data_IF_541497563353
#
_entry.id   IF_541497563353
#
_cell.length_a   1.000
_cell.length_b   1.000
_cell.length_c   1.000
_cell.angle_alpha   90.00
_cell.angle_beta   90.00
_cell.angle_gamma   90.00
#
_symmetry.space_group_name_H-M   'P 1'
#
loop_
_entity.id
_entity.type
_entity.pdbx_description
1 polymer ?
#
# COMPACT_ATOMS: atom_id res chain seq x y z
N UNK A 1 -19.81 8.03 5.24
CA UNK A 1 -20.07 8.53 6.65
C UNK A 1 -20.26 6.79 6.90
N UNK A 2 -19.44 6.68 7.51
CA UNK A 2 -19.50 4.64 8.26
C UNK A 2 -20.66 4.52 9.71
N UNK A 3 -20.38 5.55 10.38
CA UNK A 3 -21.68 5.29 11.67
C UNK A 3 -20.93 4.44 12.44
N UNK A 4 -19.44 3.84 12.50
CA UNK A 4 -18.57 3.10 13.36
C UNK A 4 -17.49 4.00 13.48
N UNK A 5 -16.39 3.50 15.14
CA UNK A 5 -15.82 4.13 15.57
C UNK A 5 -14.25 3.28 14.82
N UNK A 6 -13.58 4.17 14.01
CA UNK A 6 -12.41 3.34 13.08
C UNK A 6 -10.95 3.10 13.64
N UNK A 7 -11.11 4.18 14.53
CA UNK A 7 -9.74 4.12 15.67
C UNK A 7 -9.79 4.35 16.80
N UNK A 8 -8.28 3.44 17.45
CA UNK A 8 -8.42 3.28 18.24
C UNK A 8 -7.47 4.19 18.96
N UNK A 9 -7.75 5.12 19.58
CA UNK A 9 -6.85 6.07 20.25
C UNK A 9 -5.45 6.25 21.46
N UNK A 10 -5.04 4.90 21.34
CA UNK A 10 -4.00 4.55 22.19
C UNK A 10 -2.84 4.90 21.37
N UNK A 11 -1.16 4.88 22.30
CA UNK A 11 -0.06 4.96 21.97
C UNK A 11 0.84 3.24 21.21
N UNK A 12 1.28 2.80 20.34
CA UNK A 12 0.46 3.53 19.16
C UNK A 12 -1.08 3.58 18.85
N UNK A 13 -1.57 4.58 17.77
CA UNK A 13 -2.98 4.69 17.32
C UNK A 13 -3.09 3.63 16.39
N UNK A 14 -3.90 2.42 16.38
CA UNK A 14 -4.30 1.47 15.68
C UNK A 14 -6.18 1.07 14.93
N UNK A 15 -6.28 0.52 13.39
CA UNK A 15 -7.51 0.41 13.09
C UNK A 15 -8.22 -0.59 14.34
N UNK A 16 -9.74 -0.45 14.13
CA UNK A 16 -10.58 -1.19 14.47
C UNK A 16 -10.77 -1.89 13.31
N UNK A 17 -11.69 -3.57 13.62
CA UNK A 17 -11.97 -4.30 12.94
C UNK A 17 -12.78 -3.67 11.82
N UNK A 18 -13.00 -2.14 12.00
CA UNK A 18 -14.71 -1.85 11.18
C UNK A 18 -13.36 -0.95 10.48
N UNK A 19 -12.45 -0.12 10.72
CA UNK A 19 -11.35 0.54 10.46
C UNK A 19 -10.14 -0.18 9.49
N UNK A 20 -10.21 -1.45 9.76
CA UNK A 20 -9.16 -2.27 8.81
C UNK A 20 -9.87 -1.96 7.01
N UNK A 21 -10.93 -2.28 6.83
CA UNK A 21 -10.90 -2.31 5.28
C UNK A 21 -11.09 -1.13 4.69
N UNK A 22 -11.35 0.52 5.59
CA UNK A 22 -11.28 1.66 5.16
C UNK A 22 -9.98 1.97 4.83
N UNK A 23 -8.89 1.47 5.96
CA UNK A 23 -7.73 1.84 5.72
C UNK A 23 -6.99 1.10 4.45
N UNK A 24 -7.44 0.02 4.04
CA UNK A 24 -6.98 -1.04 2.78
C UNK A 24 -7.50 0.27 1.29
N UNK A 25 -8.77 0.37 1.69
CA UNK A 25 -9.64 1.62 0.59
C UNK A 25 -8.91 2.85 0.50
N UNK A 26 -8.23 3.55 1.39
CA UNK A 26 -7.78 4.84 1.02
C UNK A 26 -6.24 4.69 0.89
N UNK A 27 -5.25 3.52 1.29
CA UNK A 27 -4.41 2.83 0.70
C UNK A 27 -4.02 2.71 -0.98
N UNK A 28 -5.38 2.26 -1.04
CA UNK A 28 -5.45 2.14 -2.61
C UNK A 28 -6.06 3.21 -3.58
N UNK A 29 -7.19 3.73 -2.88
CA UNK A 29 -7.29 5.44 -3.13
C UNK A 29 -6.01 6.32 -3.61
N UNK A 30 -5.04 6.27 -2.52
CA UNK A 30 -4.00 7.05 -2.45
C UNK A 30 -3.23 6.71 -3.99
N UNK A 31 -3.16 5.52 -4.02
CA UNK A 31 -1.85 4.73 -5.14
C UNK A 31 -2.74 5.65 -6.43
N UNK A 32 -3.89 5.06 -6.70
CA UNK A 32 -4.42 5.47 -8.13
C UNK A 32 -4.56 6.95 -8.27
N UNK A 33 -4.98 8.11 -7.01
CA UNK A 33 -4.60 9.25 -7.27
C UNK A 33 -3.42 10.10 -7.60
N UNK A 34 -2.03 9.24 -7.12
CA UNK A 34 -0.91 9.53 -7.37
C UNK A 34 -0.46 9.19 -8.51
N UNK A 35 -0.85 8.22 -9.24
CA UNK A 35 -1.19 7.09 -10.61
C UNK A 35 -1.36 8.41 -11.82
N UNK A 36 -2.84 8.72 -11.35
CA UNK A 36 -3.13 9.74 -12.15
C UNK A 36 -2.83 10.76 -12.29
N UNK A 37 -2.63 11.74 -10.97
CA UNK A 37 -1.80 12.43 -10.91
C UNK A 37 -0.38 12.79 -12.25
N UNK A 38 0.33 11.73 -11.67
CA UNK A 38 1.35 11.41 -12.42
C UNK A 38 1.30 11.39 -13.69
N UNK A 39 0.52 11.06 -14.59
CA UNK A 39 -0.38 10.57 -16.15
C UNK A 39 -0.46 12.23 -16.23
N UNK A 40 -1.02 13.04 -15.71
CA UNK A 40 -1.42 14.17 -16.18
C UNK A 40 -0.08 15.60 -15.96
N UNK A 41 1.24 15.07 -15.48
CA UNK A 41 1.83 15.66 -15.36
C UNK A 41 3.20 15.71 -16.32
N UNK A 42 2.93 14.39 -17.74
CA UNK A 42 3.29 13.96 -18.71
C UNK A 42 4.28 12.65 -18.11
N UNK A 43 3.81 12.00 -17.34
CA UNK A 43 4.76 10.82 -16.77
C UNK A 43 5.60 11.07 -15.16
N UNK A 44 5.70 10.56 -14.89
CA UNK A 44 6.40 10.32 -13.43
C UNK A 44 7.79 9.44 -13.68
N UNK A 45 9.02 9.79 -13.72
CA UNK A 45 10.17 9.28 -13.04
C UNK A 45 10.51 8.69 -12.00
N UNK A 46 9.26 9.13 -10.87
CA UNK A 46 8.75 8.76 -10.21
C UNK A 46 8.96 7.28 -9.60
N UNK A 47 9.44 6.22 -9.00
CA UNK A 47 9.27 5.13 -9.25
C UNK A 47 7.94 4.62 -7.83
N UNK A 48 6.76 3.59 -8.02
CA UNK A 48 6.21 4.01 -7.01
C UNK A 48 5.94 3.18 -6.19
N UNK A 49 5.83 3.71 -4.57
CA UNK A 49 6.56 2.19 -3.77
C UNK A 49 5.11 1.50 -3.32
N UNK A 50 5.89 0.26 -3.69
CA UNK A 50 5.12 -0.68 -3.70
C UNK A 50 5.04 -1.54 -2.06
N UNK A 51 4.52 -1.60 -1.27
CA UNK A 51 5.02 -2.74 -0.17
C UNK A 51 4.07 -4.38 -0.55
N UNK A 52 5.12 -5.39 -0.79
CA UNK A 52 4.27 -6.59 -0.98
C UNK A 52 5.32 -7.69 0.33
N UNK A 53 3.59 -8.48 0.71
CA UNK A 53 4.14 -9.37 1.87
C UNK A 53 4.32 -10.77 1.08
N UNK A 54 5.72 -11.06 1.34
CA UNK A 54 6.57 -12.41 0.55
C UNK A 54 6.72 -13.78 2.20
N UNK A 55 6.18 -14.56 1.31
CA UNK A 55 6.57 -15.83 2.45
C UNK A 55 7.88 -16.06 2.85
N UNK A 56 7.97 -16.60 3.64
CA UNK A 56 9.67 -17.13 4.26
C UNK A 56 10.43 -17.42 2.72
N UNK A 57 9.83 -18.54 2.67
CA UNK A 57 10.30 -20.11 1.63
C UNK A 57 10.35 -19.18 0.40
N UNK A 58 9.84 -18.65 -0.07
CA UNK A 58 9.20 -17.54 -1.30
C UNK A 58 10.71 -17.13 -1.47
N UNK A 59 11.11 -16.25 -0.33
CA UNK A 59 12.11 -15.21 -0.11
C UNK A 59 13.74 -15.71 -0.24
N UNK A 60 13.52 -16.40 0.35
CA UNK A 60 14.78 -17.74 0.47
C UNK A 60 15.12 -18.33 -1.21
N UNK A 61 14.24 -18.48 -1.72
CA UNK A 61 14.18 -19.42 -2.80
C UNK A 61 14.47 -19.38 -4.41
N UNK A 62 12.72 -17.98 -4.81
CA UNK A 62 13.10 -17.57 -5.70
C UNK A 62 13.02 -16.18 -5.67
N UNK A 63 12.42 -15.62 -4.92
CA UNK A 63 12.13 -14.13 -4.66
C UNK A 63 13.04 -12.95 -5.08
N UNK A 64 14.18 -13.46 -4.70
CA UNK A 64 15.15 -12.21 -4.73
C UNK A 64 15.66 -12.05 -6.20
N UNK A 65 15.44 -13.32 -7.19
CA UNK A 65 15.40 -12.87 -8.92
C UNK A 65 14.66 -12.24 -8.99
N UNK A 66 13.45 -11.81 -9.05
CA UNK A 66 12.48 -10.71 -9.12
C UNK A 66 13.23 -9.06 -9.33
N UNK A 67 14.49 -9.21 -7.86
CA UNK A 67 14.66 -8.06 -8.21
C UNK A 67 15.62 -7.29 -9.09
N UNK A 68 15.90 -8.63 -9.62
CA UNK A 68 17.18 -8.55 -10.47
C UNK A 68 16.39 -8.36 -12.25
N UNK A 69 15.15 -7.88 -12.22
CA UNK A 69 14.21 -7.92 -13.44
C UNK A 69 13.45 -6.57 -13.12
N UNK A 70 13.54 -5.98 -11.88
CA UNK A 70 12.93 -5.04 -11.81
C UNK A 70 14.09 -3.76 -12.26
N UNK A 71 13.00 -2.37 -13.37
CA UNK A 71 13.87 -1.32 -14.12
C UNK A 71 14.60 -0.76 -13.12
#
# INVERSE_FOLDING_TARGET
RVGQVLVLREKPCVPTAAGVPLLRLASQTSLLESEALAELRGGSTDSPRIALAVNADSMATWFTDVFARLP
#
